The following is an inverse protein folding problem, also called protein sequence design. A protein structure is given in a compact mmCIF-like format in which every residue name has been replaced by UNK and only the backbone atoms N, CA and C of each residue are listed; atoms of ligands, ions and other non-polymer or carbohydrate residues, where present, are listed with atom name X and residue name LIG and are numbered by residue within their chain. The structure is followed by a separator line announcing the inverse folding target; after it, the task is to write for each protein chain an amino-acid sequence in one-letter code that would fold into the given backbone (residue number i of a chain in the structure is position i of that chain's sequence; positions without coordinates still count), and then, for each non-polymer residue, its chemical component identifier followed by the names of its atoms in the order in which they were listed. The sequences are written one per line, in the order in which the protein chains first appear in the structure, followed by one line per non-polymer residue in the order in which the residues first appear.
data_IF_093400188895
#
_entry.id   IF_093400188895
#
_cell.length_a   1.000
_cell.length_b   1.000
_cell.length_c   1.000
_cell.angle_alpha   90.00
_cell.angle_beta   90.00
_cell.angle_gamma   90.00
#
_symmetry.space_group_name_H-M   'P 1'
#
loop_
_entity.id
_entity.type
_entity.pdbx_description
1 polymer ?
#
# COMPACT_ATOMS: atom_id res chain seq x y z
N UNK A 1 -18.66 4.72 -25.15
CA UNK A 1 -19.40 4.12 -26.05
C UNK A 1 -21.06 4.87 -26.67
N UNK A 2 -21.73 5.01 -27.47
CA UNK A 2 -23.26 5.84 -27.27
C UNK A 2 -23.70 4.11 -27.33
N UNK A 3 -24.83 4.86 -26.25
CA UNK A 3 -25.51 3.94 -25.86
C UNK A 3 -25.82 2.73 -24.76
N UNK A 4 -24.12 3.04 -23.91
CA UNK A 4 -23.87 2.37 -22.94
C UNK A 4 -24.04 3.49 -21.66
N UNK A 5 -24.01 4.65 -21.61
CA UNK A 5 -23.92 5.46 -20.58
C UNK A 5 -22.52 5.84 -19.81
N UNK A 6 -21.78 5.20 -20.47
CA UNK A 6 -20.41 5.23 -19.92
C UNK A 6 -19.63 6.56 -20.54
N UNK A 7 -18.65 6.65 -19.73
CA UNK A 7 -17.91 7.74 -19.96
C UNK A 7 -17.00 7.89 -19.29
N UNK A 8 -15.73 7.63 -19.91
CA UNK A 8 -14.06 7.82 -18.94
C UNK A 8 -13.00 8.79 -19.72
N UNK A 9 -13.16 9.68 -18.59
CA UNK A 9 -11.79 10.81 -19.39
C UNK A 9 -10.20 10.30 -18.53
N UNK A 10 -9.40 10.83 -19.35
CA UNK A 10 -7.85 10.73 -18.91
C UNK A 10 -7.20 11.82 -18.68
N UNK A 11 -7.11 12.62 -17.93
CA UNK A 11 -6.11 13.95 -17.62
C UNK A 11 -4.69 13.64 -17.49
N UNK A 12 -3.72 13.63 -18.21
CA UNK A 12 -2.33 13.55 -18.10
C UNK A 12 -1.86 15.04 -17.35
N UNK A 13 -1.69 15.00 -16.28
CA UNK A 13 -1.24 15.81 -15.48
C UNK A 13 0.48 16.87 -15.63
N UNK A 14 1.21 16.32 -16.71
CA UNK A 14 2.41 16.11 -17.07
C UNK A 14 2.39 17.80 -18.24
N UNK A 15 0.99 17.56 -18.73
CA UNK A 15 0.21 18.27 -19.79
C UNK A 15 -0.90 19.86 -19.12
N UNK A 16 -0.97 19.56 -18.03
CA UNK A 16 -1.84 19.93 -16.92
C UNK A 16 -0.77 21.67 -16.49
N UNK A 17 -1.79 22.96 -16.79
CA UNK A 17 -0.47 23.41 -16.38
C UNK A 17 -1.01 24.14 -14.74
N UNK A 18 -1.73 23.92 -14.31
CA UNK A 18 -1.93 24.11 -13.02
C UNK A 18 -2.78 23.35 -11.45
N UNK A 19 -1.83 22.40 -11.42
CA UNK A 19 -2.10 21.24 -10.13
C UNK A 19 -2.54 21.58 -9.17
N UNK A 20 -2.60 22.90 -8.82
CA UNK A 20 -3.32 23.11 -7.52
C UNK A 20 -4.67 22.87 -7.57
N UNK A 21 -5.48 23.32 -8.58
CA UNK A 21 -6.67 23.00 -8.76
C UNK A 21 -7.50 21.23 -9.02
N UNK A 22 -6.25 20.43 -9.13
CA UNK A 22 -6.50 19.01 -9.71
C UNK A 22 -6.66 17.80 -8.54
N UNK A 23 -6.64 19.00 -7.10
CA UNK A 23 -6.92 18.35 -6.03
C UNK A 23 -8.54 18.20 -5.78
N UNK A 24 -9.51 19.10 -6.56
CA UNK A 24 -10.83 18.80 -6.04
C UNK A 24 -11.64 18.92 -7.60
N UNK A 25 -12.28 17.24 -7.32
CA UNK A 25 -13.61 17.50 -8.64
C UNK A 25 -14.72 17.48 -8.20
N UNK A 26 -15.32 18.36 -8.93
CA UNK A 26 -16.87 17.87 -8.40
C UNK A 26 -17.37 17.59 -10.17
N UNK A 27 -18.31 16.53 -9.35
CA UNK A 27 -18.95 15.65 -10.59
C UNK A 27 -20.51 16.22 -9.76
N UNK A 28 -21.21 16.59 -11.34
CA UNK A 28 -23.13 16.84 -11.02
C UNK A 28 -23.87 16.06 -11.94
N UNK A 29 -24.48 15.06 -11.62
CA UNK A 29 -25.01 14.67 -12.41
C UNK A 29 -26.76 15.72 -12.47
N UNK A 30 -26.76 16.12 -14.05
CA UNK A 30 -28.02 16.78 -14.15
C UNK A 30 -29.24 15.99 -14.37
N UNK A 31 -29.65 14.80 -14.40
CA UNK A 31 -30.28 13.72 -14.75
C UNK A 31 -31.06 12.88 -13.94
N UNK A 32 -32.68 12.73 -13.55
CA UNK A 32 -32.95 11.56 -12.77
C UNK A 32 -32.39 10.20 -12.84
N UNK A 33 -32.30 9.47 -11.57
CA UNK A 33 -31.80 7.78 -11.76
C UNK A 33 -30.34 7.65 -11.39
N UNK A 34 -29.61 6.73 -10.74
CA UNK A 34 -28.62 6.62 -10.06
C UNK A 34 -27.49 6.32 -11.48
N UNK A 35 -26.04 6.72 -10.85
CA UNK A 35 -25.15 6.84 -11.58
C UNK A 35 -23.71 6.10 -10.81
N UNK A 36 -22.93 5.42 -11.29
CA UNK A 36 -21.86 4.90 -10.21
C UNK A 36 -20.53 5.69 -10.94
N UNK A 37 -19.73 5.93 -10.28
CA UNK A 37 -18.46 6.72 -10.87
C UNK A 37 -17.34 5.97 -9.85
N UNK A 38 -15.85 6.01 -10.46
CA UNK A 38 -14.37 5.52 -9.94
C UNK A 38 -13.69 6.90 -9.92
N UNK A 39 -12.77 7.34 -9.29
CA UNK A 39 -11.75 7.58 -9.32
C UNK A 39 -10.26 7.32 -9.45
N UNK A 40 -9.51 7.49 -10.52
CA UNK A 40 -8.32 6.46 -10.41
C UNK A 40 -7.13 7.82 -10.60
N UNK A 41 -6.20 7.98 -9.54
CA UNK A 41 -4.78 8.94 -9.36
C UNK A 41 -3.84 7.45 -9.16
N UNK A 42 -3.00 8.15 -10.18
CA UNK A 42 -1.74 6.97 -10.69
C UNK A 42 -0.60 8.15 -10.68
N UNK A 43 0.49 8.35 -9.87
CA UNK A 43 1.62 8.69 -9.70
C UNK A 43 2.77 7.66 -9.46
N UNK A 44 3.87 8.01 -9.55
CA UNK A 44 5.16 7.39 -9.35
C UNK A 44 5.93 8.03 -8.51
N UNK A 45 6.37 7.25 -7.27
CA UNK A 45 7.10 7.81 -6.09
C UNK A 45 7.74 6.54 -5.50
N UNK A 46 8.77 7.05 -5.27
CA UNK A 46 10.05 6.67 -4.92
C UNK A 46 9.53 5.65 -3.21
N UNK A 47 9.81 4.36 -3.24
CA UNK A 47 9.23 3.51 -2.31
C UNK A 47 9.69 3.53 -0.97
N UNK A 48 10.44 4.37 -0.26
CA UNK A 48 10.90 5.07 0.56
C UNK A 48 9.86 6.08 1.08
N UNK A 49 9.32 7.01 0.29
CA UNK A 49 8.27 8.19 0.55
C UNK A 49 6.50 7.63 0.45
N UNK A 50 6.30 6.86 0.08
CA UNK A 50 4.97 6.02 0.00
C UNK A 50 4.84 6.01 1.69
N UNK A 51 3.41 6.92 1.77
CA UNK A 51 2.69 6.80 3.07
C UNK A 51 1.42 5.89 3.29
N UNK A 52 1.46 5.42 4.14
CA UNK A 52 0.37 4.71 4.37
C UNK A 52 -0.89 4.99 4.29
N UNK A 53 -2.10 4.31 3.44
CA UNK A 53 -3.20 4.63 3.38
C UNK A 53 -4.17 3.53 4.79
N UNK A 54 -5.35 4.61 4.87
CA UNK A 54 -6.62 3.95 5.84
C UNK A 54 -7.27 3.05 4.56
N UNK A 55 -7.50 2.48 4.57
CA UNK A 55 -8.57 1.55 3.83
C UNK A 55 -9.23 0.57 4.23
N UNK A 56 -10.49 0.16 4.09
CA UNK A 56 -11.57 -0.97 5.20
C UNK A 56 -10.37 -2.03 5.56
N UNK A 57 -9.23 -2.65 4.87
CA UNK A 57 -8.08 -2.83 4.84
C UNK A 57 -7.28 -2.69 5.66
N UNK A 58 -6.65 -2.72 6.90
CA UNK A 58 -5.99 -2.41 7.62
C UNK A 58 -4.70 -2.70 7.46
N UNK A 59 -3.23 -2.73 7.15
CA UNK A 59 -2.18 -3.82 7.76
C UNK A 59 -1.27 -2.87 7.98
N UNK A 60 -0.39 -3.64 8.70
CA UNK A 60 0.56 -3.23 9.92
C UNK A 60 1.57 -4.35 9.84
N UNK A 61 2.60 -3.77 8.93
CA UNK A 61 4.03 -4.62 8.77
C UNK A 61 5.43 -3.96 9.80
N UNK A 62 5.88 -4.69 10.56
CA UNK A 62 7.16 -4.77 11.50
C UNK A 62 8.05 -5.78 11.65
N UNK A 63 9.04 -5.36 11.14
CA UNK A 63 10.80 -5.82 11.75
C UNK A 63 11.26 -6.49 12.73
N UNK A 64 11.61 -7.58 13.08
CA UNK A 64 12.07 -7.72 14.24
C UNK A 64 13.51 -8.41 13.91
N UNK A 65 14.59 -8.30 14.79
CA UNK A 65 15.78 -8.73 14.78
C UNK A 65 15.83 -10.09 15.45
N UNK A 66 16.14 -11.10 14.80
CA UNK A 66 15.85 -12.49 15.22
C UNK A 66 17.69 -12.88 16.14
N UNK A 67 17.97 -12.97 17.37
CA UNK A 67 18.93 -13.02 18.07
C UNK A 67 18.57 -15.01 19.13
N UNK A 68 19.47 -15.55 18.58
CA UNK A 68 19.95 -16.58 19.71
C UNK A 68 21.02 -16.32 20.94
N UNK A 69 19.88 -16.72 21.71
CA UNK A 69 21.04 -16.58 23.42
C UNK A 69 20.67 -17.55 23.74
N UNK A 70 22.03 -17.89 24.87
CA UNK A 70 21.94 -18.75 25.82
C UNK A 70 20.56 -19.84 26.18
N UNK A 71 19.37 -18.57 26.76
CA UNK A 71 18.05 -18.68 27.29
C UNK A 71 17.09 -19.15 26.07
N UNK A 72 17.56 -18.83 24.58
CA UNK A 72 16.73 -19.32 23.26
C UNK A 72 16.61 -18.14 22.25
N UNK A 73 15.65 -18.10 21.61
CA UNK A 73 15.60 -17.10 20.58
C UNK A 73 14.79 -16.54 21.30
N UNK A 74 15.35 -14.95 20.95
CA UNK A 74 15.05 -13.38 21.19
C UNK A 74 14.65 -12.70 19.47
N UNK A 75 13.71 -11.83 19.94
CA UNK A 75 13.31 -10.98 18.98
C UNK A 75 13.37 -9.39 19.63
N UNK A 76 13.92 -8.78 18.82
CA UNK A 76 14.10 -7.45 19.52
C UNK A 76 13.33 -6.91 17.62
N UNK A 77 12.31 -5.95 18.29
CA UNK A 77 11.59 -4.66 17.58
C UNK A 77 13.11 -4.01 16.70
N UNK A 78 12.98 -3.93 15.31
CA UNK A 78 14.21 -3.17 14.33
C UNK A 78 13.81 -2.05 14.44
N UNK A 79 14.63 -0.75 14.53
CA UNK A 79 14.31 0.88 14.19
C UNK A 79 15.26 1.14 13.66
N UNK A 80 15.57 2.63 13.24
CA UNK A 80 16.11 3.39 12.33
C UNK A 80 17.12 3.27 12.74
N UNK A 81 17.88 2.75 13.94
CA UNK A 81 19.23 2.60 14.76
C UNK A 81 19.56 1.25 14.92
N UNK A 82 18.93 0.37 14.45
CA UNK A 82 19.39 -0.81 14.24
C UNK A 82 20.28 -1.37 13.31
N UNK A 83 22.30 -1.59 13.40
CA UNK A 83 22.49 -1.91 12.65
C UNK A 83 22.46 -3.54 12.32
N UNK A 84 21.90 -3.97 11.18
CA UNK A 84 21.85 -5.15 10.86
C UNK A 84 23.78 -5.40 9.91
N UNK A 85 23.88 -7.11 9.94
CA UNK A 85 24.72 -7.58 9.53
C UNK A 85 24.25 -8.82 8.52
N UNK A 86 25.14 -9.36 7.78
CA UNK A 86 25.42 -9.72 6.97
C UNK A 86 25.18 -11.01 7.76
N UNK A 87 24.05 -12.16 7.35
CA UNK A 87 23.65 -13.69 8.44
C UNK A 87 22.40 -13.22 9.01
N UNK A 88 22.07 -11.92 9.83
CA UNK A 88 20.98 -11.66 10.27
C UNK A 88 19.82 -12.20 10.34
N UNK A 89 19.07 -12.87 10.70
CA UNK A 89 17.57 -13.57 10.48
C UNK A 89 16.54 -12.04 11.05
N UNK A 90 15.91 -12.24 10.42
CA UNK A 90 14.92 -10.97 10.28
C UNK A 90 13.63 -11.68 9.99
N UNK A 91 12.70 -11.20 11.44
CA UNK A 91 11.38 -11.54 11.50
C UNK A 91 10.22 -10.67 10.79
N UNK A 92 10.04 -11.18 9.64
CA UNK A 92 8.49 -10.30 8.74
C UNK A 92 7.14 -10.42 10.07
N UNK A 93 6.48 -9.64 10.65
CA UNK A 93 5.04 -9.52 10.95
C UNK A 93 4.22 -8.59 10.37
N UNK A 94 3.15 -9.44 10.12
CA UNK A 94 2.20 -8.43 9.04
C UNK A 94 0.72 -8.91 9.60
N UNK A 95 0.07 -7.72 10.44
CA UNK A 95 -1.23 -7.57 10.72
C UNK A 95 -1.87 -7.27 9.65
N UNK A 96 -2.99 -8.04 9.43
CA UNK A 96 -4.08 -7.47 8.43
C UNK A 96 -5.03 -7.23 9.81
N UNK A 97 -5.92 -6.50 9.72
CA UNK A 97 -7.67 -5.93 9.99
C UNK A 97 -8.65 -5.99 8.97
N UNK A 98 -9.71 -6.01 8.87
CA UNK A 98 -11.03 -5.53 8.12
C UNK A 98 -11.71 -5.45 9.02
N UNK A 99 -12.41 -4.30 8.35
CA UNK A 99 -13.77 -4.15 9.50
C UNK A 99 -15.10 -5.36 8.09
N UNK A 100 -15.11 -5.70 7.36
CA UNK A 100 -16.22 -6.29 6.42
C UNK A 100 -15.36 -8.01 6.33
N UNK A 101 -16.34 -8.77 5.41
CA UNK A 101 -16.09 -9.89 4.81
C UNK A 101 -15.49 -9.14 3.49
N UNK A 102 -14.34 -9.83 3.26
CA UNK A 102 -14.03 -9.18 1.70
C UNK A 102 -13.36 -10.53 0.84
N UNK A 103 -13.88 -10.42 -0.35
CA UNK A 103 -13.28 -11.89 -1.30
C UNK A 103 -11.68 -11.33 -1.90
N UNK A 104 -10.97 -12.03 -2.34
CA UNK A 104 -10.38 -11.50 -3.90
C UNK A 104 -9.19 -10.76 -3.52
N UNK A 105 -8.81 -11.05 -1.73
CA UNK A 105 -7.93 -10.59 -1.52
C UNK A 105 -6.57 -10.92 -1.84
N UNK A 106 -5.04 -9.84 -2.17
CA UNK A 106 -4.28 -10.07 -2.56
C UNK A 106 -3.34 -8.89 -1.73
N UNK A 107 -2.39 -9.57 -1.04
CA UNK A 107 -1.42 -9.04 -0.31
C UNK A 107 0.16 -9.18 -0.88
N UNK A 108 0.91 -7.81 -1.21
CA UNK A 108 2.31 -8.29 -1.84
C UNK A 108 3.17 -7.50 -0.72
N UNK A 109 4.07 -8.38 -0.72
CA UNK A 109 5.22 -8.28 0.50
C UNK A 109 6.76 -7.98 -0.26
N UNK A 110 6.40 -6.89 -0.27
CA UNK A 110 7.69 -6.28 -0.69
C UNK A 110 9.24 -6.23 -0.28
N UNK A 111 10.34 -6.77 -0.05
CA UNK A 111 11.40 -6.96 0.45
C UNK A 111 12.82 -6.01 -0.35
N UNK A 112 14.08 -5.69 0.83
CA UNK A 112 15.14 -5.23 0.22
C UNK A 112 15.81 -6.30 -0.43
N UNK A 113 16.47 -6.33 -1.33
CA UNK A 113 17.46 -6.95 -2.52
C UNK A 113 17.92 -7.89 -2.19
N UNK A 114 18.69 -7.29 -0.74
CA UNK A 114 19.40 -8.14 -0.35
C UNK A 114 18.77 -9.26 1.04
N UNK A 115 17.75 -9.38 0.85
CA UNK A 115 16.99 -10.32 2.03
C UNK A 115 16.86 -11.18 1.34
N UNK A 116 16.78 -12.29 1.73
CA UNK A 116 16.22 -13.57 0.78
C UNK A 116 15.45 -14.34 1.76
N UNK A 117 13.86 -15.23 1.63
CA UNK A 117 13.40 -15.26 2.38
C UNK A 117 13.99 -17.11 2.75
N UNK A 118 14.16 -17.45 4.18
CA UNK A 118 14.67 -18.18 4.88
C UNK A 118 13.12 -19.55 5.06
N UNK A 119 12.20 -19.02 5.41
CA UNK A 119 10.69 -19.45 5.76
C UNK A 119 9.52 -18.63 5.25
N UNK A 120 8.31 -19.46 4.69
CA UNK A 120 7.30 -18.36 4.69
C UNK A 120 6.09 -19.87 5.53
N UNK A 121 5.49 -18.78 6.51
CA UNK A 121 4.81 -19.45 6.96
C UNK A 121 3.00 -19.25 6.84
#
# INVERSE_FOLDING_TARGET
EPGTGYFQKSVDMAQTLNLATMGKIKVEKKDVGVSYGAMYWQYFEQLDKITPHETPLKLKKQLFLQKNTASGIVIEPITETTKLKLGDKIKVRIELRVDRDMSYVHMKDMRASGFEPTNVI
#
